data_IF_703573107296
#
_entry.id   IF_703573107296
#
_cell.length_a   1.000
_cell.length_b   1.000
_cell.length_c   1.000
_cell.angle_alpha   90.00
_cell.angle_beta   90.00
_cell.angle_gamma   90.00
#
_symmetry.space_group_name_H-M   'P 1'
#
loop_
_entity.id
_entity.type
_entity.pdbx_description
1 polymer ?
#
# COMPACT_ATOMS: atom_id res chain seq x y z
N UNK A 1 2.96 -16.10 -7.52
CA UNK A 1 3.28 -14.54 -7.05
C UNK A 1 3.04 -13.61 -8.19
N UNK A 2 2.27 -12.43 -8.43
CA UNK A 2 2.16 -11.97 -9.75
C UNK A 2 3.03 -10.93 -10.29
N UNK A 3 3.44 -11.34 -11.61
CA UNK A 3 4.65 -10.46 -11.97
C UNK A 3 4.48 -9.01 -11.85
N UNK A 4 5.64 -8.70 -11.64
CA UNK A 4 6.19 -7.04 -10.62
C UNK A 4 5.68 -6.17 -11.96
N UNK A 5 5.67 -6.02 -12.87
CA UNK A 5 4.88 -5.37 -14.12
C UNK A 5 3.37 -5.03 -14.22
N UNK A 6 2.87 -6.26 -13.34
CA UNK A 6 1.56 -6.12 -13.44
C UNK A 6 1.06 -5.36 -12.35
N UNK A 7 1.88 -5.65 -10.96
CA UNK A 7 1.95 -4.95 -9.89
C UNK A 7 2.23 -3.62 -9.22
N UNK A 8 3.32 -3.52 -10.01
CA UNK A 8 3.52 -1.96 -9.98
C UNK A 8 2.98 -0.62 -10.41
N UNK A 9 1.75 -1.25 -11.39
CA UNK A 9 0.76 -0.07 -12.00
C UNK A 9 -0.15 0.13 -10.52
N UNK A 10 -0.84 -0.80 -10.10
CA UNK A 10 -1.24 -1.09 -8.79
C UNK A 10 -0.85 -0.04 -7.70
N UNK A 11 0.24 -0.56 -7.30
CA UNK A 11 0.74 -0.09 -6.47
C UNK A 11 1.49 1.58 -6.62
N UNK A 12 1.84 2.20 -7.58
CA UNK A 12 2.14 3.28 -8.02
C UNK A 12 0.79 4.63 -7.93
N UNK A 13 -0.71 3.98 -8.88
CA UNK A 13 -1.70 4.47 -7.98
C UNK A 13 -2.02 4.79 -6.88
N UNK A 14 -1.54 4.23 -5.88
CA UNK A 14 -1.42 4.66 -4.51
C UNK A 14 -0.70 5.90 -4.25
N UNK A 15 0.37 5.35 -4.49
CA UNK A 15 1.81 5.92 -4.25
C UNK A 15 1.84 7.60 -5.06
N UNK A 16 0.82 7.43 -5.95
CA UNK A 16 0.94 8.65 -6.61
C UNK A 16 -0.66 9.48 -5.91
N UNK A 17 -1.42 8.89 -5.53
CA UNK A 17 -2.76 9.41 -4.41
C UNK A 17 -2.13 9.65 -2.83
N UNK A 18 -0.81 9.93 -2.65
CA UNK A 18 -0.17 9.90 -1.67
C UNK A 18 -0.02 8.95 -0.50
N UNK A 19 -0.27 8.11 -0.94
CA UNK A 19 -0.08 6.41 -0.31
C UNK A 19 1.21 6.33 0.53
N UNK A 20 1.80 6.28 1.93
CA UNK A 20 3.43 5.78 1.93
C UNK A 20 3.42 4.30 1.22
N UNK A 21 4.36 3.56 0.93
CA UNK A 21 4.47 2.14 0.27
C UNK A 21 4.91 1.25 1.47
N UNK A 22 4.51 0.55 2.64
CA UNK A 22 4.57 -0.30 3.38
C UNK A 22 5.13 -1.61 2.79
N UNK A 23 6.41 -1.94 2.72
CA UNK A 23 7.14 -3.03 2.40
C UNK A 23 7.45 -4.31 3.41
N UNK A 24 7.55 -3.46 5.11
CA UNK A 24 8.22 -4.27 5.89
C UNK A 24 7.50 -4.29 7.15
N UNK A 25 7.68 -5.07 8.27
CA UNK A 25 6.82 -5.05 9.40
C UNK A 25 7.19 -4.52 10.11
N UNK A 26 8.06 -3.55 10.05
CA UNK A 26 9.22 -2.44 11.23
C UNK A 26 8.02 -1.45 10.50
N UNK A 27 7.97 -0.90 9.39
CA UNK A 27 7.40 0.24 8.99
C UNK A 27 6.12 0.25 9.26
N UNK A 28 5.62 -0.91 9.05
CA UNK A 28 3.65 -1.11 9.44
C UNK A 28 3.36 -0.83 10.93
N UNK A 29 4.35 -1.46 11.62
CA UNK A 29 4.52 -0.86 13.02
C UNK A 29 4.43 0.39 13.34
N UNK A 30 5.52 1.04 12.66
CA UNK A 30 5.59 2.84 12.91
C UNK A 30 4.75 3.40 12.30
N UNK A 31 3.87 2.97 11.10
CA UNK A 31 2.56 3.81 10.55
C UNK A 31 1.69 3.84 11.27
N UNK A 32 1.11 2.52 12.42
CA UNK A 32 -0.08 2.30 13.10
C UNK A 32 -0.06 3.00 13.95
N UNK A 33 1.48 3.45 14.82
CA UNK A 33 1.54 3.80 16.10
C UNK A 33 1.46 5.33 16.17
N UNK A 34 1.73 5.93 14.76
CA UNK A 34 1.66 7.35 14.78
C UNK A 34 -0.14 8.22 15.59
N UNK A 35 0.34 9.16 15.74
CA UNK A 35 -0.77 10.01 16.72
C UNK A 35 -1.61 10.66 15.39
N UNK A 36 -3.10 10.74 15.91
CA UNK A 36 -3.81 11.15 15.00
C UNK A 36 -4.54 9.87 14.28
N UNK A 37 -5.41 10.34 13.14
CA UNK A 37 -5.52 8.84 12.50
C UNK A 37 -4.96 8.77 10.98
N UNK A 38 -4.80 7.26 10.98
CA UNK A 38 -4.18 7.00 9.79
C UNK A 38 -5.19 5.64 9.39
N UNK A 39 -5.10 6.30 7.40
CA UNK A 39 -5.97 5.53 6.69
C UNK A 39 -5.16 4.57 5.90
N UNK A 40 -5.74 3.25 6.22
CA UNK A 40 -4.44 2.45 5.74
C UNK A 40 -5.51 1.37 4.71
N UNK A 41 -4.66 1.49 3.53
CA UNK A 41 -5.12 0.50 2.58
C UNK A 41 -4.85 -0.97 1.96
N UNK A 42 -5.28 -1.53 2.80
CA UNK A 42 -4.94 -3.59 2.16
C UNK A 42 -4.96 -3.77 0.45
N UNK A 43 -3.81 -3.06 -0.05
CA UNK A 43 -3.94 -3.22 -2.13
C UNK A 43 -3.99 -4.93 -2.29
N UNK A 44 -4.86 -5.09 -3.42
CA UNK A 44 -5.04 -6.26 -4.09
C UNK A 44 -5.07 -6.51 -4.92
N UNK A 45 -4.36 -7.41 -5.73
CA UNK A 45 -4.38 -7.52 -7.54
C UNK A 45 -5.81 -8.27 -8.11
N UNK A 46 -7.04 -8.47 -7.27
CA UNK A 46 -8.45 -8.66 -7.43
C UNK A 46 -8.95 -7.39 -8.09
N UNK A 47 -9.87 -7.48 -9.10
CA UNK A 47 -10.25 -6.65 -9.97
C UNK A 47 -11.61 -5.93 -9.11
N UNK A 48 -11.40 -5.84 -7.77
CA UNK A 48 -12.64 -5.16 -7.14
C UNK A 48 -11.33 -3.62 -6.11
N UNK A 49 -10.39 -4.36 -5.75
CA UNK A 49 -9.33 -3.40 -5.69
C UNK A 49 -8.77 -1.98 -6.77
N UNK A 50 -9.07 -2.87 -7.90
CA UNK A 50 -8.29 -1.59 -9.07
C UNK A 50 -9.68 -0.35 -9.32
#
# INVERSE_FOLDING_TARGET
>A
MYPEDLVMPMKAELTDKGFEDLTTAEKVDTAVKQSGTTLLVINSVCGCAA
#
